data_IF_301205549149
#
_entry.id   IF_301205549149
#
_cell.length_a   1.000
_cell.length_b   1.000
_cell.length_c   1.000
_cell.angle_alpha   90.00
_cell.angle_beta   90.00
_cell.angle_gamma   90.00
#
_symmetry.space_group_name_H-M   'P 1'
#
loop_
_entity.id
_entity.type
_entity.pdbx_description
1 polymer ?
#
# COMPACT_ATOMS: atom_id res chain seq x y z
N UNK A 1 -4.93 32.39 3.74
CA UNK A 1 -4.45 31.60 4.56
C UNK A 1 -5.34 30.52 3.80
N UNK A 2 -4.40 29.02 3.21
CA UNK A 2 -5.25 27.99 2.94
C UNK A 2 -5.32 27.47 4.19
N UNK A 3 -6.49 26.79 5.10
CA UNK A 3 -6.97 25.78 5.26
C UNK A 3 -6.62 24.37 4.65
N UNK A 4 -5.75 23.45 5.41
CA UNK A 4 -5.44 22.37 5.20
C UNK A 4 -6.42 21.53 6.01
N UNK A 5 -7.56 20.22 4.54
CA UNK A 5 -8.40 19.58 5.04
C UNK A 5 -7.85 17.93 4.57
N UNK A 6 -8.21 17.43 5.31
CA UNK A 6 -7.83 16.29 5.80
C UNK A 6 -8.75 15.04 5.57
N UNK A 7 -8.77 14.05 5.06
CA UNK A 7 -9.99 13.16 5.30
C UNK A 7 -9.24 11.45 5.79
N UNK A 8 -9.09 10.96 6.44
CA UNK A 8 -8.72 9.46 7.08
C UNK A 8 -9.57 8.51 7.09
N UNK A 9 -8.75 7.61 6.71
CA UNK A 9 -9.99 6.46 6.93
C UNK A 9 -8.87 4.83 6.58
N UNK A 10 -9.56 3.82 6.51
CA UNK A 10 -9.09 2.36 6.54
C UNK A 10 -9.04 2.00 4.88
N UNK A 11 -8.36 0.59 4.73
CA UNK A 11 -8.20 0.08 3.58
C UNK A 11 -9.77 0.01 3.03
N UNK A 12 -10.44 -0.72 4.17
CA UNK A 12 -11.92 -1.47 3.74
C UNK A 12 -12.81 -0.11 3.50
N UNK A 13 -12.77 1.07 3.56
CA UNK A 13 -13.77 2.26 3.27
C UNK A 13 -12.83 2.58 1.71
N UNK A 14 -11.66 2.59 1.64
CA UNK A 14 -11.03 3.50 0.39
C UNK A 14 -10.92 2.15 -0.51
N UNK A 15 -11.13 1.09 -0.51
CA UNK A 15 -10.66 -0.38 -1.44
C UNK A 15 -12.09 -0.79 -1.99
N UNK A 16 -13.30 -0.41 -0.74
CA UNK A 16 -14.32 -1.27 -1.25
C UNK A 16 -15.48 -0.44 -0.98
N UNK A 17 -16.30 -0.19 0.57
CA UNK A 17 -17.11 0.32 0.41
C UNK A 17 -17.06 1.92 0.80
N UNK A 18 -16.54 2.66 0.67
CA UNK A 18 -16.51 3.70 -0.01
C UNK A 18 -15.49 4.68 -1.26
N UNK A 19 -14.80 3.61 -1.81
CA UNK A 19 -13.96 3.42 -2.70
C UNK A 19 -14.78 4.64 -4.25
N UNK A 20 -16.07 4.63 -3.99
CA UNK A 20 -17.09 5.61 -5.34
C UNK A 20 -16.56 7.04 -4.40
N UNK A 21 -17.02 7.65 -2.46
CA UNK A 21 -17.07 8.61 -2.24
C UNK A 21 -15.33 8.91 -2.73
N UNK A 22 -14.24 8.32 -2.36
CA UNK A 22 -12.62 8.36 -2.57
C UNK A 22 -12.22 9.45 -3.62
N UNK A 23 -12.99 8.38 -4.80
CA UNK A 23 -12.85 8.73 -6.19
C UNK A 23 -13.25 9.85 -6.77
N UNK A 24 -14.43 10.13 -6.49
CA UNK A 24 -15.50 11.41 -6.49
C UNK A 24 -14.69 12.36 -5.32
N UNK A 25 -14.06 12.86 -4.98
CA UNK A 25 -13.31 13.84 -4.09
C UNK A 25 -11.90 13.45 -4.75
N UNK A 26 -11.27 12.51 -5.34
CA UNK A 26 -10.02 12.88 -6.14
C UNK A 26 -10.40 13.00 -7.71
N UNK A 27 -11.47 13.28 -7.91
CA UNK A 27 -12.05 13.47 -9.57
C UNK A 27 -12.12 14.74 -9.26
N UNK A 28 -12.73 15.72 -8.11
CA UNK A 28 -13.31 16.88 -8.55
C UNK A 28 -12.14 18.01 -8.47
N UNK A 29 -10.59 17.85 -8.32
CA UNK A 29 -10.02 18.85 -8.35
C UNK A 29 -9.34 19.39 -7.18
N UNK A 30 -10.31 19.93 -6.14
CA UNK A 30 -10.13 20.05 -5.17
C UNK A 30 -9.22 19.92 -4.46
N UNK A 31 -8.90 20.66 -3.42
CA UNK A 31 -7.51 21.00 -2.57
C UNK A 31 -7.52 20.14 -1.08
N UNK A 32 -8.07 18.91 -1.24
CA UNK A 32 -8.40 18.19 -0.39
C UNK A 32 -7.24 16.92 -0.24
N UNK A 33 -6.72 16.50 0.67
CA UNK A 33 -5.86 15.27 1.38
C UNK A 33 -6.52 13.85 1.65
N UNK A 34 -6.75 13.07 1.11
CA UNK A 34 -6.86 11.55 1.35
C UNK A 34 -5.60 11.01 1.81
N UNK A 35 -5.70 10.36 3.21
CA UNK A 35 -4.90 9.64 4.02
C UNK A 35 -5.56 7.89 4.63
N UNK A 36 -5.09 7.31 3.37
CA UNK A 36 -5.61 5.55 3.80
C UNK A 36 -4.00 4.81 4.88
N UNK A 37 -5.05 4.41 5.62
CA UNK A 37 -4.04 3.38 6.49
C UNK A 37 -4.71 1.94 5.94
N UNK A 38 -3.56 1.51 5.45
CA UNK A 38 -4.06 -0.10 4.80
C UNK A 38 -3.28 -0.89 5.83
N UNK A 39 -4.22 -1.22 6.14
CA UNK A 39 -3.78 -2.76 7.27
C UNK A 39 -4.44 -3.98 6.62
N UNK A 40 -4.77 -3.82 4.71
CA UNK A 40 -5.46 -4.58 4.19
C UNK A 40 -6.19 -6.04 4.91
N UNK A 41 -6.91 -5.56 5.45
CA UNK A 41 -8.06 -6.11 6.25
C UNK A 41 -8.85 -4.82 6.37
N UNK A 42 -10.47 -5.18 6.87
CA UNK A 42 -10.97 -4.53 7.84
C UNK A 42 -11.10 -4.76 9.32
N UNK A 43 -10.01 -3.74 9.54
CA UNK A 43 -9.09 -4.09 10.90
C UNK A 43 -10.14 -3.62 12.35
N UNK A 44 -11.05 -2.74 11.98
CA UNK A 44 -11.60 -2.31 13.25
C UNK A 44 -12.98 -3.60 13.38
N UNK A 45 -13.59 -3.92 12.47
CA UNK A 45 -14.50 -4.89 12.72
C UNK A 45 -14.08 -6.48 12.34
N UNK A 46 -13.12 -7.02 12.74
CA UNK A 46 -12.05 -8.44 13.33
C UNK A 46 -11.83 -8.86 11.89
N UNK A 47 -11.16 -7.98 11.27
CA UNK A 47 -10.11 -8.65 10.17
C UNK A 47 -10.63 -9.14 9.00
N UNK A 48 -12.30 -8.60 8.53
CA UNK A 48 -12.36 -9.14 6.83
C UNK A 48 -11.96 -9.06 5.86
N UNK A 49 -11.59 -10.38 4.99
CA UNK A 49 -10.60 -9.53 3.77
C UNK A 49 -11.43 -8.41 3.01
N UNK A 50 -10.48 -7.83 2.73
CA UNK A 50 -11.18 -5.97 1.76
C UNK A 50 -10.48 -6.55 0.37
N UNK A 51 -10.23 -5.42 -0.71
CA UNK A 51 -9.88 -5.88 -1.96
C UNK A 51 -8.05 -5.05 -1.95
N UNK A 52 -7.93 -4.53 -0.61
CA UNK A 52 -6.43 -4.37 -0.33
C UNK A 52 -5.61 -5.80 0.35
N UNK A 53 -5.94 -6.28 0.95
CA UNK A 53 -5.58 -8.04 1.41
C UNK A 53 -5.16 -8.36 -0.09
N UNK A 54 -3.84 -9.04 0.59
CA UNK A 54 -2.61 -9.14 -0.87
C UNK A 54 -3.05 -10.88 -1.01
N UNK A 55 -3.40 -11.46 -2.01
CA UNK A 55 -3.00 -12.89 -2.47
C UNK A 55 -2.16 -13.29 -1.73
N UNK A 56 -2.86 -14.75 -1.23
CA UNK A 56 -2.67 -15.81 -0.23
C UNK A 56 -2.73 -15.87 1.02
N UNK A 57 -2.71 -14.26 1.77
CA UNK A 57 -3.49 -13.63 2.97
C UNK A 57 -4.76 -14.78 3.44
N UNK A 58 -4.48 -15.13 4.81
CA UNK A 58 -6.02 -15.79 5.29
C UNK A 58 -6.51 -14.31 5.64
N UNK A 59 -7.93 -14.36 5.71
CA UNK A 59 -8.53 -13.14 6.39
C UNK A 59 -10.34 -13.73 6.79
N UNK A 60 -11.00 -13.30 7.62
CA UNK A 60 -12.37 -13.73 7.63
C UNK A 60 -12.74 -13.38 6.60
N UNK A 61 -13.28 -14.31 5.84
CA UNK A 61 -14.58 -14.20 4.76
C UNK A 61 -13.25 -15.22 3.16
N UNK A 62 -12.19 -15.49 3.73
CA UNK A 62 -11.34 -15.60 2.96
C UNK A 62 -10.06 -17.11 3.87
N UNK A 63 -10.33 -17.93 4.66
CA UNK A 63 -10.02 -18.79 5.05
C UNK A 63 -9.20 -19.80 4.20
N UNK A 64 -9.51 -19.74 3.66
CA UNK A 64 -7.94 -20.64 1.91
C UNK A 64 -7.50 -19.75 1.86
N UNK A 65 -7.17 -18.91 2.00
CA UNK A 65 -6.11 -17.34 1.34
C UNK A 65 -6.83 -16.56 0.46
N UNK A 66 -6.47 -15.54 -0.18
CA UNK A 66 -7.51 -15.00 -1.02
C UNK A 66 -6.88 -15.63 -1.93
N UNK A 67 -7.56 -15.63 -3.30
CA UNK A 67 -7.69 -15.82 -4.81
C UNK A 67 -7.10 -14.98 -5.69
N UNK A 68 -7.28 -13.75 -5.25
CA UNK A 68 -7.37 -12.52 -6.21
C UNK A 68 -6.45 -11.46 -5.84
N UNK A 69 -5.67 -10.85 -6.29
CA UNK A 69 -4.81 -9.39 -6.30
C UNK A 69 -5.10 -8.45 -5.77
N UNK A 70 -4.49 -7.75 -4.77
CA UNK A 70 -4.54 -6.39 -4.06
C UNK A 70 -4.90 -5.78 -5.54
N UNK A 71 -6.12 -4.86 -5.33
CA UNK A 71 -6.49 -3.97 -5.93
C UNK A 71 -5.12 -2.48 -5.80
N UNK A 72 -5.07 -2.16 -6.75
CA UNK A 72 -3.65 -1.02 -6.90
C UNK A 72 -4.49 0.42 -7.03
N UNK A 73 -4.82 0.71 -6.08
CA UNK A 73 -5.71 1.95 -5.04
C UNK A 73 -4.70 3.17 -5.60
N UNK A 74 -3.70 3.20 -5.72
CA UNK A 74 -2.70 3.84 -6.19
C UNK A 74 -2.70 4.36 -7.41
N UNK A 75 -2.40 3.27 -8.58
CA UNK A 75 -2.05 3.67 -10.03
C UNK A 75 -3.55 3.86 -10.52
N UNK A 76 -4.58 3.48 -9.71
CA UNK A 76 -6.48 4.22 -10.10
C UNK A 76 -5.83 5.54 -9.74
N UNK A 77 -5.70 6.04 -8.79
CA UNK A 77 -5.54 7.94 -8.23
C UNK A 77 -4.22 8.48 -9.53
N UNK A 78 -3.59 7.80 -9.68
CA UNK A 78 -2.42 8.16 -10.78
C UNK A 78 -2.79 8.57 -11.74
N UNK A 79 -4.08 7.95 -12.62
CA UNK A 79 -4.45 7.67 -13.82
C UNK A 79 -5.39 9.16 -14.30
N UNK A 80 -5.53 9.64 -12.86
CA UNK A 80 -6.33 11.18 -13.50
C UNK A 80 -5.06 12.04 -13.91
N UNK A 81 -3.76 11.62 -13.61
CA UNK A 81 -3.26 12.65 -13.90
C UNK A 81 -2.82 14.36 -13.01
N UNK A 82 -3.70 14.30 -12.63
CA UNK A 82 -3.68 15.62 -11.63
C UNK A 82 -3.50 15.39 -10.38
N UNK A 83 -3.84 14.29 -9.78
CA UNK A 83 -3.81 13.55 -8.14
C UNK A 83 -2.62 13.31 -7.72
N UNK A 84 -2.09 14.28 -7.02
CA UNK A 84 -0.61 13.92 -5.72
C UNK A 84 -1.09 12.30 -5.49
N UNK A 85 -0.31 11.45 -5.25
CA UNK A 85 -0.29 10.15 -5.20
C UNK A 85 1.08 9.70 -4.46
N UNK A 86 1.49 9.40 -2.88
CA UNK A 86 2.24 8.83 -2.49
C UNK A 86 1.94 7.60 -1.91
N UNK A 87 3.00 6.46 -1.69
CA UNK A 87 3.09 5.37 -0.69
C UNK A 87 4.10 5.24 0.02
N UNK A 88 3.64 4.89 1.53
CA UNK A 88 4.59 5.21 2.56
C UNK A 88 4.70 4.05 3.30
N UNK A 89 5.47 4.19 4.10
CA UNK A 89 5.65 3.10 5.57
C UNK A 89 6.47 3.90 6.46
N UNK A 90 6.13 4.50 7.58
CA UNK A 90 6.76 5.03 8.62
C UNK A 90 7.60 4.80 9.00
N UNK A 91 7.50 3.05 9.37
CA UNK A 91 9.01 2.37 10.10
C UNK A 91 9.68 1.59 8.97
N UNK A 92 9.80 2.33 7.75
CA UNK A 92 10.42 1.93 6.37
C UNK A 92 11.58 3.21 6.60
N UNK A 93 11.00 4.17 6.44
CA UNK A 93 11.58 5.12 5.64
C UNK A 93 10.99 6.43 6.38
N UNK A 94 11.00 6.92 7.55
CA UNK A 94 10.61 8.04 8.21
C UNK A 94 11.11 9.13 7.35
N UNK A 95 11.84 9.63 6.66
CA UNK A 95 12.05 10.90 5.96
C UNK A 95 11.45 10.92 4.78
N UNK A 96 10.77 10.15 3.88
CA UNK A 96 10.34 9.52 2.96
C UNK A 96 8.46 9.94 3.02
N UNK A 97 8.25 9.48 4.59
CA UNK A 97 6.77 9.63 4.89
C UNK A 97 6.80 11.10 5.30
N UNK A 98 7.46 11.76 6.20
CA UNK A 98 7.36 13.23 6.41
C UNK A 98 7.57 14.21 5.27
N UNK A 99 7.92 13.90 4.39
CA UNK A 99 8.33 14.67 2.76
C UNK A 99 6.94 14.45 1.91
N UNK A 100 6.41 13.09 1.62
CA UNK A 100 5.45 12.53 1.08
C UNK A 100 4.14 13.44 1.87
N UNK A 101 3.96 14.14 3.27
CA UNK A 101 3.06 14.00 3.65
C UNK A 101 3.35 15.86 2.97
N UNK A 102 4.46 16.30 3.30
CA UNK A 102 4.58 17.92 3.38
C UNK A 102 4.31 18.35 1.81
N UNK A 103 4.80 17.34 1.36
CA UNK A 103 4.28 17.69 -0.57
C UNK A 103 2.95 17.57 -0.79
N UNK A 104 2.21 16.26 -0.09
CA UNK A 104 0.88 16.83 -0.34
C UNK A 104 -0.18 17.60 0.16
N UNK A 105 0.39 18.38 1.46
CA UNK A 105 -0.08 19.34 2.04
C UNK A 105 0.42 20.78 0.87
N UNK A 106 1.58 20.43 0.14
CA UNK A 106 1.94 21.93 -0.59
C UNK A 106 1.35 21.89 -1.62
N UNK A 107 0.76 20.64 -2.28
CA UNK A 107 0.31 20.76 -3.30
C UNK A 107 -1.12 21.38 -3.64
N UNK A 108 -0.98 21.95 -4.60
CA UNK A 108 -2.61 22.50 -5.19
C UNK A 108 -3.94 22.21 -5.81
N UNK A 109 -4.03 20.80 -5.13
CA UNK A 109 -5.14 19.89 -5.68
C UNK A 109 -5.22 19.01 -4.90
N UNK A 110 -6.15 17.61 -5.73
CA UNK A 110 -6.36 16.48 -4.47
C UNK A 110 -4.61 15.77 -4.21
N UNK A 111 -4.94 15.28 -3.40
CA UNK A 111 -3.85 14.05 -3.01
C UNK A 111 -4.76 12.84 -2.50
N UNK A 112 -3.84 12.29 -2.55
CA UNK A 112 -4.00 10.65 -1.86
C UNK A 112 -2.38 10.19 -1.27
N UNK A 113 -2.09 9.92 0.04
CA UNK A 113 -1.20 9.15 0.86
C UNK A 113 -1.81 7.63 1.10
N UNK A 114 -1.17 6.39 1.04
CA UNK A 114 -1.07 5.44 1.22
C UNK A 114 -0.08 4.79 2.08
N UNK A 115 -0.46 4.53 3.54
CA UNK A 115 0.32 4.43 4.46
C UNK A 115 0.03 2.75 5.08
N UNK A 116 1.47 1.80 4.57
CA UNK A 116 0.97 0.45 5.19
C UNK A 116 0.62 0.46 7.01
N UNK A 117 0.06 -0.19 7.24
CA UNK A 117 -0.49 -0.11 8.67
C UNK A 117 -0.52 -1.59 9.20
N UNK A 118 0.79 -1.83 10.29
CA UNK A 118 0.69 -3.21 10.48
C UNK A 118 -0.42 -3.51 11.05
N UNK A 119 -1.13 -4.58 11.52
CA UNK A 119 -2.48 -4.80 11.41
C UNK A 119 -1.94 -6.32 12.83
N UNK A 120 -2.84 -6.09 14.19
CA UNK A 120 -2.94 -7.22 14.96
C UNK A 120 -3.63 -8.40 14.09
N UNK A 121 -4.52 -7.83 13.25
CA UNK A 121 -5.12 -9.57 12.70
C UNK A 121 -3.81 -10.33 11.54
N UNK A 122 -3.09 -9.35 11.25
CA UNK A 122 -1.80 -9.73 10.15
C UNK A 122 -1.14 -11.07 11.25
N UNK A 123 -1.39 -10.74 12.87
CA UNK A 123 -0.39 -12.49 13.26
C UNK A 123 0.78 -11.93 13.54
N UNK A 124 1.99 -10.93 13.44
CA UNK A 124 3.16 -10.44 13.09
C UNK A 124 3.86 -11.32 14.29
N UNK A 125 4.48 -11.92 14.23
CA UNK A 125 5.83 -13.01 15.05
C UNK A 125 6.61 -12.15 15.89
N UNK A 126 5.92 -11.86 16.67
CA UNK A 126 6.68 -10.69 17.84
C UNK A 126 6.19 -9.82 18.08
N UNK A 127 4.70 -9.59 17.68
CA UNK A 127 3.59 -9.13 18.25
C UNK A 127 4.08 -7.86 17.20
N UNK A 128 2.59 -6.87 18.02
CA UNK A 128 2.66 -5.37 17.51
C UNK A 128 3.66 -4.54 17.92
N UNK A 129 4.71 -4.57 19.22
CA UNK A 129 5.53 -4.09 19.65
C UNK A 129 6.72 -3.79 18.11
N UNK A 130 6.77 -4.35 17.73
CA UNK A 130 7.87 -4.48 16.24
C UNK A 130 7.10 -4.04 14.77
N UNK A 131 5.87 -3.45 15.39
CA UNK A 131 5.20 -3.31 13.91
C UNK A 131 5.63 -1.86 12.83
N UNK A 132 6.90 -0.89 13.01
CA UNK A 132 8.04 -0.21 12.73
C UNK A 132 9.10 -1.49 12.19
N UNK A 133 9.18 -2.26 12.84
CA UNK A 133 10.13 -2.75 12.23
C UNK A 133 9.65 -3.74 10.72
N UNK A 134 8.55 -4.37 11.25
CA UNK A 134 7.60 -5.07 10.21
C UNK A 134 7.38 -4.59 9.08
N UNK A 135 6.79 -2.95 9.06
CA UNK A 135 6.79 -2.09 7.79
C UNK A 135 8.27 -2.17 7.21
N UNK A 136 9.27 -1.74 8.09
CA UNK A 136 10.84 -2.15 7.02
C UNK A 136 11.30 -3.32 6.48
N UNK A 137 10.59 -4.52 6.94
CA UNK A 137 10.75 -6.01 6.18
C UNK A 137 9.77 -5.92 5.11
N UNK A 138 8.70 -5.60 5.22
CA UNK A 138 7.65 -5.12 4.22
C UNK A 138 8.36 -4.77 2.80
N UNK A 139 8.97 -3.65 2.90
CA UNK A 139 9.78 -2.70 2.32
C UNK A 139 10.71 -3.43 1.34
N UNK A 140 11.78 -4.11 2.58
CA UNK A 140 13.07 -4.60 2.41
C UNK A 140 13.27 -5.99 1.17
N UNK A 141 11.95 -6.63 1.50
CA UNK A 141 11.22 -7.67 1.12
C UNK A 141 10.60 -7.21 -0.78
N UNK A 142 10.04 -6.47 -0.80
CA UNK A 142 9.42 -5.76 -1.61
C UNK A 142 8.14 -5.93 -1.83
N UNK A 143 7.69 -5.84 -0.34
CA UNK A 143 6.16 -6.81 -0.47
C UNK A 143 5.17 -5.09 -0.61
N UNK A 144 5.88 -4.36 0.29
CA UNK A 144 5.36 -2.78 0.24
C UNK A 144 6.85 -2.06 -0.72
N UNK A 145 6.08 -1.26 -1.48
CA UNK A 145 7.59 0.15 -2.14
C UNK A 145 6.91 1.44 -1.98
N UNK A 146 7.96 1.95 -1.91
CA UNK A 146 7.62 3.41 -1.52
C UNK A 146 7.92 4.35 -2.55
N UNK A 147 6.87 5.56 -3.06
CA UNK A 147 7.23 6.07 -4.06
C UNK A 147 5.92 7.55 -3.58
N UNK A 148 6.21 8.48 -4.86
CA UNK A 148 5.73 9.68 -5.09
C UNK A 148 5.53 10.34 -6.05
N UNK A 149 4.07 10.64 -6.79
CA UNK A 149 4.08 11.07 -7.93
C UNK A 149 3.52 12.36 -7.58
N UNK A 150 3.96 13.49 -8.17
CA UNK A 150 3.55 14.71 -8.28
C UNK A 150 3.52 15.34 -9.53
N UNK A 151 2.07 15.78 -9.73
CA UNK A 151 1.79 15.90 -11.68
C UNK A 151 2.67 17.32 -11.24
N UNK A 152 2.46 18.32 -10.62
CA UNK A 152 3.37 19.55 -10.86
C UNK A 152 4.93 19.25 -12.05
N UNK A 153 5.66 18.59 -11.26
CA UNK A 153 6.56 18.17 -12.09
C UNK A 153 6.91 18.01 -13.20
N UNK A 154 5.39 17.48 -14.16
CA UNK A 154 5.60 17.43 -15.37
C UNK A 154 5.34 18.98 -16.20
N UNK A 155 4.76 19.85 -15.72
CA UNK A 155 4.94 21.49 -15.82
C UNK A 155 6.44 21.54 -15.80
N UNK A 156 7.44 21.52 -15.22
CA UNK A 156 8.83 21.90 -15.22
C UNK A 156 9.63 20.89 -15.90
N UNK A 157 9.20 20.05 -16.99
CA UNK A 157 9.77 18.71 -17.37
C UNK A 157 10.54 18.39 -16.67
N UNK A 158 10.37 17.54 -15.49
CA UNK A 158 10.67 16.85 -14.99
C UNK A 158 9.81 15.77 -15.13
N UNK A 159 10.27 14.43 -14.39
CA UNK A 159 9.39 13.34 -14.61
C UNK A 159 8.48 13.06 -13.22
N UNK A 160 7.15 13.13 -12.98
CA UNK A 160 6.56 12.86 -12.09
C UNK A 160 6.48 12.38 -11.09
N UNK A 161 6.95 11.03 -11.83
CA UNK A 161 7.15 10.01 -10.96
C UNK A 161 8.61 9.54 -9.83
N UNK A 162 8.51 9.63 -8.93
CA UNK A 162 9.95 9.23 -8.07
C UNK A 162 9.62 7.54 -7.65
N UNK A 163 10.63 6.65 -7.77
CA UNK A 163 10.28 5.17 -6.77
C UNK A 163 11.48 6.02 -5.66
N UNK A 164 10.88 5.78 -4.39
CA UNK A 164 11.95 6.07 -3.24
C UNK A 164 12.53 4.55 -2.59
N UNK A 165 11.61 3.54 -2.90
CA UNK A 165 12.42 2.56 -2.80
C UNK A 165 13.85 2.05 -3.19
N UNK A 166 14.62 0.98 -2.93
CA UNK A 166 15.27 0.72 -3.40
C UNK A 166 15.04 -1.05 -3.77
N UNK A 167 15.99 -1.61 -4.80
CA UNK A 167 15.83 -2.80 -4.79
C UNK A 167 15.78 -3.67 -3.58
N UNK A 168 14.46 -4.50 -3.29
CA UNK A 168 14.49 -5.55 -2.74
C UNK A 168 16.02 -6.38 -2.50
N UNK A 169 16.23 -6.58 -0.78
CA UNK A 169 17.59 -7.13 -0.39
C UNK A 169 17.28 -8.18 0.64
N UNK A 170 16.11 -8.54 0.77
CA UNK A 170 15.71 -9.43 1.24
C UNK A 170 14.52 -10.33 0.71
N UNK A 171 14.12 -11.59 1.10
CA UNK A 171 13.19 -13.03 0.28
C UNK A 171 12.04 -12.13 0.65
N UNK A 172 11.00 -12.35 0.30
CA UNK A 172 9.54 -11.99 0.06
C UNK A 172 9.03 -13.12 1.21
N UNK A 173 9.11 -14.32 0.33
CA UNK A 173 8.95 -15.53 1.48
C UNK A 173 9.21 -15.32 3.03
N UNK A 174 10.32 -14.94 3.15
CA UNK A 174 10.85 -14.49 4.57
C UNK A 174 9.85 -13.82 5.44
N UNK A 175 9.53 -12.82 4.63
CA UNK A 175 8.18 -11.82 4.98
C UNK A 175 7.09 -11.94 5.29
N UNK A 176 6.51 -12.78 4.43
CA UNK A 176 5.19 -13.58 4.83
C UNK A 176 5.15 -14.47 5.62
N UNK A 177 6.15 -15.46 5.82
CA UNK A 177 6.44 -16.49 6.70
C UNK A 177 6.84 -16.03 8.35
N UNK A 178 6.89 -14.76 8.29
CA UNK A 178 7.06 -14.37 9.96
C UNK A 178 5.48 -13.78 10.39
N UNK A 179 4.15 -13.15 9.30
CA UNK A 179 2.86 -13.22 9.80
C UNK A 179 2.57 -14.34 10.09
N UNK A 180 1.16 -14.75 10.97
CA UNK A 180 0.29 -15.90 11.13
C UNK A 180 -0.61 -16.02 9.87
N UNK A 181 -1.42 -14.98 9.02
CA UNK A 181 -2.27 -15.16 8.08
C UNK A 181 -1.35 -15.56 6.51
N UNK A 182 0.17 -15.76 6.75
CA UNK A 182 0.37 -16.03 4.93
C UNK A 182 0.33 -17.82 5.88
N UNK A 183 1.46 -17.78 7.30
CA UNK A 183 2.41 -19.29 7.46
C UNK A 183 0.76 -20.32 8.08
N UNK A 184 0.08 -19.94 8.57
CA UNK A 184 -0.98 -20.52 8.65
C UNK A 184 -1.77 -21.49 7.76
N UNK A 185 -1.87 -20.76 6.33
CA UNK A 185 -2.19 -21.51 4.85
C UNK A 185 -1.22 -22.18 4.73
N UNK A 186 -0.42 -22.23 4.86
CA UNK A 186 1.09 -23.28 4.64
C UNK A 186 1.03 -24.55 5.59
N UNK A 187 0.47 -24.20 6.56
CA UNK A 187 -0.10 -26.04 7.32
C UNK A 187 -1.05 -26.14 7.10
N UNK A 188 -2.38 -25.38 6.79
CA UNK A 188 -3.52 -25.88 6.88
C UNK A 188 -3.74 -26.50 5.25
N UNK A 189 -2.62 -26.31 3.76
CA UNK A 189 -3.16 -26.24 2.49
C UNK A 189 -1.59 -26.04 1.73
N UNK A 190 -0.65 -26.95 2.14
CA UNK A 190 0.41 -26.60 1.65
C UNK A 190 1.03 -26.51 0.05
N UNK A 191 0.06 -27.15 -1.24
CA UNK A 191 0.03 -27.37 -2.11
C UNK A 191 -0.59 -25.63 -2.55
N UNK A 192 -2.02 -25.62 -2.00
CA UNK A 192 -2.27 -23.72 -2.60
C UNK A 192 -1.25 -22.64 -2.00
N UNK A 193 -0.74 -22.60 -0.93
CA UNK A 193 0.33 -21.95 -0.58
C UNK A 193 1.43 -21.85 -1.15
N UNK A 194 1.99 -23.01 -1.40
CA UNK A 194 3.21 -22.56 -2.60
C UNK A 194 2.61 -21.92 -3.27
N UNK A 195 1.24 -22.35 -4.58
CA UNK A 195 1.00 -21.80 -6.06
C UNK A 195 0.79 -20.67 -5.67
N UNK A 196 -0.06 -20.04 -4.27
CA UNK A 196 -0.37 -18.33 -4.49
C UNK A 196 0.68 -17.85 -3.70
N UNK A 197 1.62 -18.23 -3.20
CA UNK A 197 2.80 -17.49 -3.10
C UNK A 197 3.25 -17.13 -4.02
N UNK A 198 3.82 -18.32 -5.00
CA UNK A 198 4.92 -18.32 -5.85
C UNK A 198 4.32 -16.99 -7.02
N UNK A 199 2.97 -16.65 -6.97
CA UNK A 199 2.27 -15.92 -7.53
C UNK A 199 2.29 -14.40 -6.87
N UNK A 200 2.22 -14.54 -5.66
CA UNK A 200 2.23 -13.19 -5.26
C UNK A 200 3.83 -12.46 -4.70
N UNK A 201 4.81 -13.43 -5.10
CA UNK A 201 5.80 -12.95 -5.27
C UNK A 201 6.42 -12.23 -6.62
N UNK A 202 5.87 -12.80 -7.75
CA UNK A 202 5.95 -12.67 -9.09
C UNK A 202 5.45 -11.33 -9.59
N UNK A 203 4.36 -11.13 -8.37
CA UNK A 203 3.52 -9.68 -8.92
C UNK A 203 4.05 -8.87 -8.13
N UNK A 204 4.47 -9.08 -7.00
CA UNK A 204 5.63 -8.17 -5.92
C UNK A 204 6.89 -8.00 -7.79
N UNK A 205 7.55 -8.84 -7.78
CA UNK A 205 8.44 -8.39 -8.61
C UNK A 205 7.85 -7.35 -9.92
N UNK A 206 7.07 -8.39 -10.42
CA UNK A 206 6.26 -7.21 -11.30
C UNK A 206 6.15 -6.11 -11.11
N UNK A 207 5.47 -5.76 -9.87
CA UNK A 207 4.97 -4.44 -9.65
C UNK A 207 6.47 -3.45 -9.27
N UNK A 208 6.94 -3.79 -8.57
CA UNK A 208 8.50 -3.72 -8.58
C UNK A 208 9.16 -2.76 -9.73
N UNK A 209 9.22 -3.56 -10.78
CA UNK A 209 10.28 -3.77 -12.32
C UNK A 209 8.91 -2.34 -13.00
N UNK A 210 7.93 -2.08 -13.35
CA UNK A 210 7.10 -1.49 -13.12
C UNK A 210 7.22 -0.05 -12.73
N UNK A 211 7.23 0.05 -11.22
CA UNK A 211 7.62 1.73 -10.69
C UNK A 211 9.06 1.87 -11.20
N UNK A 212 10.19 1.08 -11.25
CA UNK A 212 11.10 0.96 -11.94
C UNK A 212 10.91 2.09 -12.98
N UNK A 213 10.72 1.33 -14.27
CA UNK A 213 10.74 1.79 -15.50
C UNK A 213 9.65 3.23 -15.61
N UNK A 214 8.83 3.27 -14.85
CA UNK A 214 8.13 4.61 -14.46
C UNK A 214 9.03 5.90 -13.90
N UNK A 215 9.81 5.82 -13.12
CA UNK A 215 10.99 6.53 -12.47
C UNK A 215 11.91 6.89 -13.03
N UNK A 216 12.23 5.56 -14.12
CA UNK A 216 13.68 6.18 -15.01
C UNK A 216 13.26 6.66 -16.55
N UNK A 217 12.33 6.75 -16.59
CA UNK A 217 11.39 7.59 -17.87
C UNK A 217 11.82 9.51 -17.60
#
# INVERSE_FOLDING_TARGET
TKKSQWIFGGDGWAYDIGFGGVDHVLASGEDVNVFVFDTEVYSNTGGQASKSTNLGAIAQFQAAGKGTKKKDLAAIAMSYGYVYVAQIAMGADYNQTVKAIAEAEAYPGPSLVIGYAPCINHGIKGGMKIAQTEEKKAVTSGYWNLFRFNPTLAAEGKNPFHLDSKAPTTEYEDFIMGEVRYNALSRQNPERAKALFAEAKANAEAKYNRLKEMSDK
#
